data_IF_868304428001
#
_entry.id   IF_868304428001
#
_cell.length_a   1.000
_cell.length_b   1.000
_cell.length_c   1.000
_cell.angle_alpha   90.00
_cell.angle_beta   90.00
_cell.angle_gamma   90.00
#
_symmetry.space_group_name_H-M   'P 1'
#
loop_
_entity.id
_entity.type
_entity.pdbx_description
1 polymer ?
#
# COMPACT_ATOMS: atom_id res chain seq x y z
N UNK A 1 -11.01 -9.36 -16.59
CA UNK A 1 -11.53 -8.03 -16.30
C UNK A 1 -10.58 -7.25 -15.62
N UNK A 2 -9.56 -6.60 -16.35
CA UNK A 2 -9.10 -5.38 -15.81
C UNK A 2 -10.14 -3.97 -15.67
N UNK A 3 -9.64 -3.81 -14.21
CA UNK A 3 -10.84 -2.63 -14.15
C UNK A 3 -10.25 -1.11 -14.79
N UNK A 4 -10.38 -0.44 -15.80
CA UNK A 4 -10.24 0.32 -16.56
C UNK A 4 -10.57 1.52 -16.09
N UNK A 5 -10.99 1.56 -15.19
CA UNK A 5 -12.16 2.94 -14.27
C UNK A 5 -11.53 2.55 -12.89
N UNK A 6 -10.74 1.72 -12.26
CA UNK A 6 -10.08 1.59 -10.29
C UNK A 6 -10.20 3.37 -10.65
N UNK A 7 -10.69 3.42 -9.44
CA UNK A 7 -10.13 4.70 -8.48
C UNK A 7 -9.86 4.56 -7.26
N UNK A 8 -8.65 3.94 -6.91
CA UNK A 8 -8.40 3.45 -5.82
C UNK A 8 -8.28 4.73 -4.54
N UNK A 9 -8.89 4.64 -3.53
CA UNK A 9 -8.37 5.19 -2.49
C UNK A 9 -7.40 4.99 -1.04
N UNK A 10 -6.51 6.38 -0.92
CA UNK A 10 -5.70 5.81 0.20
C UNK A 10 -6.16 5.34 1.03
N UNK A 11 -5.14 4.58 1.48
CA UNK A 11 -5.21 3.22 2.96
C UNK A 11 -5.90 1.93 2.00
N UNK A 12 -6.95 1.84 0.89
CA UNK A 12 -7.05 0.69 0.56
C UNK A 12 -6.85 -0.50 0.30
N UNK A 13 -6.58 -1.59 0.01
CA UNK A 13 -5.88 -2.74 -0.36
C UNK A 13 -6.66 -3.39 -1.68
N UNK A 14 -5.61 -3.87 -2.78
CA UNK A 14 -5.90 -4.11 -3.68
C UNK A 14 -5.00 -5.49 -3.95
N UNK A 15 -5.58 -5.97 -4.82
CA UNK A 15 -4.50 -6.85 -5.70
C UNK A 15 -3.91 -6.25 -6.78
N UNK A 16 -2.84 -6.88 -7.12
CA UNK A 16 -2.00 -5.91 -8.56
C UNK A 16 -0.72 -7.13 -8.95
N UNK A 17 -0.86 -6.85 -9.95
CA UNK A 17 0.31 -8.01 -10.72
C UNK A 17 1.83 -7.11 -10.54
N UNK A 18 2.49 -7.60 -9.70
CA UNK A 18 3.75 -6.88 -9.66
C UNK A 18 4.84 -8.20 -10.55
N UNK A 19 5.99 -7.50 -11.32
CA UNK A 19 7.49 -8.24 -11.19
C UNK A 19 7.46 -8.41 -12.68
N UNK A 20 8.33 -8.96 -12.79
CA UNK A 20 8.70 -10.04 -14.13
C UNK A 20 9.86 -11.05 -14.38
N UNK A 21 8.56 -12.30 -14.13
CA UNK A 21 6.93 -12.81 -14.61
C UNK A 21 6.31 -11.87 -13.72
N UNK A 22 5.30 -11.54 -13.97
CA UNK A 22 4.08 -10.78 -13.30
C UNK A 22 3.52 -11.91 -12.06
N UNK A 23 3.35 -11.61 -11.31
CA UNK A 23 2.66 -12.35 -10.06
C UNK A 23 1.82 -11.24 -9.32
N UNK A 24 0.59 -11.93 -8.85
CA UNK A 24 -0.56 -11.17 -7.99
C UNK A 24 0.40 -11.13 -6.69
N UNK A 25 0.17 -9.74 -6.48
CA UNK A 25 0.46 -9.32 -4.34
C UNK A 25 -0.67 -8.53 -4.41
N UNK A 26 -0.86 -8.71 -2.99
CA UNK A 26 -1.54 -7.49 -2.34
C UNK A 26 -0.72 -6.46 -1.97
N UNK A 27 -1.62 -4.94 -2.41
CA UNK A 27 -0.80 -3.84 -2.16
C UNK A 27 -1.71 -3.04 -1.63
N UNK A 28 -1.41 -1.97 -0.63
CA UNK A 28 -1.90 -0.65 0.05
C UNK A 28 -1.55 0.52 -1.23
N UNK A 29 -2.41 0.76 -1.14
CA UNK A 29 -3.11 2.33 -1.80
C UNK A 29 -2.53 3.28 -1.07
N UNK A 30 -1.22 4.34 -0.95
CA UNK A 30 -0.65 5.28 -0.17
C UNK A 30 -0.66 6.96 -1.15
N UNK A 31 -0.98 6.97 -2.05
CA UNK A 31 -0.86 8.12 -2.92
C UNK A 31 -2.14 8.98 -2.49
N UNK A 32 -2.38 10.43 -2.34
CA UNK A 32 -3.39 11.02 -2.41
C UNK A 32 -4.47 10.61 -3.08
N UNK A 33 -5.93 10.58 -2.70
CA UNK A 33 -6.80 10.23 -3.26
C UNK A 33 -7.18 11.44 -4.84
N UNK A 34 -6.75 12.95 -4.15
CA UNK A 34 -7.08 13.80 -5.74
C UNK A 34 -6.46 13.25 -6.98
N UNK A 35 -5.12 12.55 -6.57
CA UNK A 35 -4.25 11.93 -7.69
C UNK A 35 -4.82 10.37 -8.67
N UNK A 36 -5.50 9.82 -7.03
CA UNK A 36 -5.75 8.81 -7.94
C UNK A 36 -7.32 8.22 -8.53
N UNK A 37 -7.70 9.46 -8.15
CA UNK A 37 -9.13 9.34 -8.67
C UNK A 37 -9.23 10.38 -10.18
N UNK A 38 -8.40 11.00 -10.57
CA UNK A 38 -8.03 11.57 -11.49
C UNK A 38 -8.20 11.09 -13.11
N UNK A 39 -8.76 11.30 -13.64
CA UNK A 39 -8.67 10.72 -15.30
C UNK A 39 -7.72 10.90 -16.43
N UNK A 40 -6.82 12.01 -15.40
CA UNK A 40 -5.53 12.41 -16.04
C UNK A 40 -4.10 11.71 -15.74
N UNK A 41 -4.40 11.38 -14.62
CA UNK A 41 -3.71 10.31 -14.04
C UNK A 41 -3.51 8.77 -14.22
N UNK A 42 -2.85 7.99 -14.90
CA UNK A 42 -2.83 6.54 -14.96
C UNK A 42 -1.96 5.83 -14.64
N UNK A 43 -1.70 6.65 -13.53
CA UNK A 43 -0.91 5.59 -12.19
C UNK A 43 -1.55 5.93 -10.52
N UNK A 44 -0.82 4.80 -9.59
CA UNK A 44 -0.78 5.14 -8.32
C UNK A 44 0.25 4.48 -7.48
N UNK A 45 0.34 5.40 -6.21
CA UNK A 45 1.56 5.09 -5.76
C UNK A 45 1.08 3.99 -4.69
N UNK A 46 1.97 2.70 -4.32
CA UNK A 46 1.73 1.74 -4.11
C UNK A 46 2.37 0.95 -2.93
N UNK A 47 2.41 -0.12 -1.93
CA UNK A 47 3.70 -0.50 -0.68
C UNK A 47 2.80 -1.94 -1.50
N UNK A 48 3.75 -2.92 -1.60
CA UNK A 48 3.24 -4.55 -1.55
C UNK A 48 3.50 -5.16 -0.48
N UNK A 49 2.07 -5.36 0.29
CA UNK A 49 2.49 -7.06 1.59
C UNK A 49 3.24 -7.65 0.79
N UNK A 50 4.28 -8.41 1.96
CA UNK A 50 5.27 -9.73 2.33
C UNK A 50 4.23 -10.59 3.07
N UNK A 51 4.91 -11.87 2.88
CA UNK A 51 4.65 -12.94 4.02
C UNK A 51 5.72 -12.99 5.06
N UNK A 52 6.55 -12.44 4.69
CA UNK A 52 7.61 -12.33 6.22
C UNK A 52 8.34 -11.18 5.87
N UNK A 53 8.80 -10.37 7.01
CA UNK A 53 9.58 -9.48 7.53
C UNK A 53 9.65 -9.94 9.40
N UNK A 54 10.69 -8.77 9.57
CA UNK A 54 11.31 -8.56 11.24
C UNK A 54 10.36 -6.75 11.40
N UNK A 55 10.12 -6.79 12.93
CA UNK A 55 9.77 -5.20 12.79
C UNK A 55 10.90 -4.49 12.75
N UNK A 56 10.78 -2.91 12.35
CA UNK A 56 11.86 -2.34 12.25
C UNK A 56 11.23 -1.15 12.07
N UNK A 57 12.29 0.19 11.98
CA UNK A 57 11.68 1.40 11.77
C UNK A 57 10.90 1.63 10.31
N UNK A 58 11.05 0.96 8.92
CA UNK A 58 10.50 1.00 7.78
C UNK A 58 9.75 0.09 7.82
N UNK A 59 9.61 -1.11 8.95
CA UNK A 59 8.82 -2.52 8.46
C UNK A 59 7.64 -2.55 9.48
N UNK A 60 6.09 -3.24 9.07
CA UNK A 60 5.15 -2.96 9.48
C UNK A 60 4.45 -4.11 9.62
N UNK A 61 4.42 -4.93 11.01
CA UNK A 61 3.58 -6.17 10.89
C UNK A 61 1.93 -5.67 11.11
N UNK A 62 1.13 -6.75 10.35
CA UNK A 62 -0.40 -6.56 10.38
C UNK A 62 -1.26 -7.76 10.30
N UNK A 63 -2.15 -7.61 11.35
CA UNK A 63 -2.49 -8.86 11.78
C UNK A 63 -3.83 -9.08 10.97
N UNK A 64 -4.73 -10.11 10.48
CA UNK A 64 -5.13 -10.09 9.76
C UNK A 64 -6.61 -9.71 10.31
N UNK A 65 -7.05 -9.50 11.27
CA UNK A 65 -7.90 -8.45 11.73
C UNK A 65 -7.94 -7.31 11.18
N UNK A 66 -6.84 -6.47 10.48
CA UNK A 66 -6.65 -5.15 10.42
C UNK A 66 -6.75 -4.90 8.85
N UNK A 67 -6.14 -6.12 8.06
CA UNK A 67 -6.27 -6.04 6.91
C UNK A 67 -7.20 -6.90 6.07
N UNK A 68 -7.95 -7.84 6.48
CA UNK A 68 -8.39 -8.44 5.71
C UNK A 68 -7.85 -9.74 4.83
N UNK A 69 -6.85 -9.76 5.29
CA UNK A 69 -5.78 -11.00 4.26
C UNK A 69 -5.58 -11.86 5.38
N UNK A 70 -5.16 -13.33 4.35
CA UNK A 70 -5.23 -14.77 5.17
C UNK A 70 -4.55 -14.98 6.39
N UNK A 71 -4.07 -14.71 6.42
CA UNK A 71 -2.26 -14.21 7.57
C UNK A 71 -1.80 -13.52 7.89
N UNK A 72 -1.12 -13.49 8.79
CA UNK A 72 -0.24 -12.13 9.02
C UNK A 72 0.69 -11.57 8.00
N UNK A 73 1.07 -10.00 8.09
CA UNK A 73 1.29 -9.67 7.18
C UNK A 73 2.39 -8.45 7.08
N UNK A 74 3.43 -8.40 6.28
CA UNK A 74 4.27 -7.30 6.49
C UNK A 74 3.93 -6.28 5.39
N UNK A 75 4.40 -5.10 6.05
CA UNK A 75 4.49 -3.91 4.73
C UNK A 75 5.93 -3.14 5.40
N UNK A 76 6.62 -3.22 4.19
CA UNK A 76 7.86 -2.41 4.20
C UNK A 76 7.71 -0.92 3.06
N UNK A 77 8.09 0.02 3.56
CA UNK A 77 7.97 1.17 3.03
C UNK A 77 9.03 1.56 2.66
N UNK A 78 10.10 0.91 2.41
CA UNK A 78 11.26 0.99 1.20
C UNK A 78 10.30 0.38 -0.19
N UNK A 79 9.81 -0.48 -0.17
CA UNK A 79 9.26 -1.28 -1.10
C UNK A 79 7.92 -0.13 -1.81
N UNK A 80 7.96 1.56 -1.75
CA UNK A 80 6.94 1.84 -2.06
C UNK A 80 7.50 1.90 -3.88
N UNK A 81 6.54 1.69 -4.40
CA UNK A 81 6.58 1.73 -5.79
C UNK A 81 5.14 2.28 -6.67
N UNK A 82 5.45 2.75 -8.06
CA UNK A 82 4.41 3.37 -8.92
C UNK A 82 3.97 2.40 -9.73
N UNK A 83 2.18 1.99 -10.17
CA UNK A 83 1.94 0.88 -10.46
C UNK A 83 1.36 1.76 -11.70
N UNK A 84 1.18 1.46 -12.88
CA UNK A 84 -0.11 1.57 -13.68
C UNK A 84 -1.54 1.41 -12.95
N UNK A 85 -2.61 2.08 -13.26
CA UNK A 85 -3.69 1.84 -12.78
C UNK A 85 -4.95 0.47 -13.75
N UNK A 86 -3.84 0.03 -14.14
CA UNK A 86 -4.87 -1.41 -15.14
C UNK A 86 -4.13 -2.33 -14.47
N UNK A 87 -2.87 -2.37 -13.81
CA UNK A 87 -2.57 -3.22 -13.08
C UNK A 87 -3.09 -3.97 -11.58
N UNK A 88 -3.87 -2.82 -10.74
CA UNK A 88 -5.24 -3.19 -10.13
C UNK A 88 -6.21 -3.87 -11.08
N UNK A 89 -6.34 -5.71 -9.57
CA UNK A 89 -7.16 -5.94 -10.04
C UNK A 89 -8.44 -5.61 -8.40
N UNK A 90 -8.55 -6.74 -7.94
CA UNK A 90 -9.88 -6.87 -6.91
C UNK A 90 -9.40 -5.77 -5.64
N UNK A 91 -10.00 -4.86 -5.24
CA UNK A 91 -10.35 -3.92 -3.68
C UNK A 91 -10.89 -5.27 -2.72
N UNK A 92 -9.58 -5.25 -1.78
CA UNK A 92 -10.38 -6.18 -0.33
C UNK A 92 -11.77 -4.61 0.44
N UNK A 93 -12.59 -5.13 1.16
CA UNK A 93 -13.35 -4.13 1.33
C UNK A 93 -12.86 -3.73 2.73
N UNK A 94 -11.87 -4.34 3.30
CA UNK A 94 -11.38 -3.27 5.03
C UNK A 94 -10.32 -2.17 4.15
N UNK A 95 -10.14 -0.92 4.07
CA UNK A 95 -9.67 -0.15 4.27
C UNK A 95 -8.38 -0.40 5.44
N UNK A 96 -7.35 0.24 5.73
CA UNK A 96 -6.30 0.17 6.94
C UNK A 96 -7.40 1.85 7.52
N UNK A 97 -7.13 1.46 9.01
CA UNK A 97 -7.27 2.72 9.96
C UNK A 97 -6.11 3.84 9.62
N UNK A 98 -7.02 5.15 10.27
CA UNK A 98 -6.16 6.04 9.73
C UNK A 98 -4.75 6.20 11.06
N UNK A 99 -4.89 5.86 12.20
CA UNK A 99 -3.48 5.56 12.67
C UNK A 99 -2.93 4.84 12.37
N UNK A 100 -3.31 3.19 11.96
CA UNK A 100 -2.06 2.47 10.88
C UNK A 100 -1.88 3.46 9.18
N UNK A 101 -2.28 4.05 9.02
CA UNK A 101 -2.07 5.08 7.50
C UNK A 101 -1.23 5.89 8.41
N UNK A 102 -0.84 7.04 9.34
CA UNK A 102 -0.08 7.33 10.10
C UNK A 102 1.49 6.69 10.20
N UNK A 103 1.11 5.60 10.51
CA UNK A 103 2.27 4.76 10.95
C UNK A 103 3.23 3.99 9.30
N UNK A 104 2.11 3.80 8.60
CA UNK A 104 2.85 3.53 7.45
C UNK A 104 3.37 4.80 6.61
N UNK A 105 2.84 6.12 6.97
CA UNK A 105 3.48 7.37 6.44
C UNK A 105 4.68 7.22 7.15
N UNK A 106 5.24 7.13 8.19
CA UNK A 106 6.32 7.67 9.06
C UNK A 106 7.07 6.04 8.64
N UNK A 107 6.65 4.95 8.71
CA UNK A 107 7.69 3.79 7.46
C UNK A 107 8.28 4.38 6.29
N UNK A 108 7.26 4.98 5.84
CA UNK A 108 7.68 5.51 4.23
C UNK A 108 8.36 6.72 4.37
N UNK A 109 8.47 7.77 5.17
CA UNK A 109 9.20 8.44 5.67
C UNK A 109 11.13 7.93 5.90
N UNK A 110 10.94 7.45 6.98
CA UNK A 110 12.08 6.83 7.78
C UNK A 110 12.92 6.22 6.40
N UNK A 111 11.77 5.33 5.22
CA UNK A 111 12.91 4.99 3.94
C UNK A 111 13.58 5.74 3.40
N UNK A 112 13.31 7.38 3.38
CA UNK A 112 14.16 7.70 2.50
C UNK A 112 14.86 8.96 3.85
N UNK A 113 14.49 9.11 4.58
CA UNK A 113 14.90 10.05 6.02
C UNK A 113 15.13 9.38 7.19
N UNK A 114 15.68 8.53 7.71
CA UNK A 114 15.92 7.47 8.80
C UNK A 114 15.32 8.37 10.32
N UNK A 115 16.47 9.56 9.94
CA UNK A 115 15.65 10.73 11.49
C UNK A 115 14.59 11.28 11.44
N UNK A 116 13.80 11.04 10.33
CA UNK A 116 12.22 11.72 10.68
C UNK A 116 11.57 11.31 11.74
N UNK A 117 11.01 12.66 12.01
CA UNK A 117 10.47 12.55 12.98
C UNK A 117 8.80 12.06 13.21
N UNK A 118 8.29 11.24 14.12
CA UNK A 118 6.57 10.93 14.35
C UNK A 118 5.89 11.96 13.98
N UNK A 119 4.48 11.70 13.73
CA UNK A 119 3.31 12.73 13.46
C UNK A 119 3.22 13.27 14.68
N UNK A 120 3.28 14.48 14.81
CA UNK A 120 2.70 15.28 16.16
C UNK A 120 1.42 14.86 15.66
N UNK A 121 0.48 14.83 16.79
CA UNK A 121 -0.95 14.17 17.17
C UNK A 121 -1.86 15.89 16.95
#
# INVERSE_FOLDING_TARGET
>A
MTSHNARPRRGEIWTAMLGSPQVRHWVLVVSLDSRNISERVDSVLIVPFGSQGMDGPTTMRFEPGETGLPGASWLKGHFITTIKKSLLGERLPRPLSAMRMRQVSLAIRRAFDPDSPPCKE
#
